data_IF_329084814967
#
_entry.id   IF_329084814967
#
_cell.length_a   1.000
_cell.length_b   1.000
_cell.length_c   1.000
_cell.angle_alpha   90.00
_cell.angle_beta   90.00
_cell.angle_gamma   90.00
#
_symmetry.space_group_name_H-M   'P 1'
#
loop_
_entity.id
_entity.type
_entity.pdbx_description
1 polymer ?
#
# COMPACT_ATOMS: atom_id res chain seq x y z
N UNK A 1 -4.95 12.72 -59.82
CA UNK A 1 -3.61 13.23 -59.94
C UNK A 1 -4.02 14.92 -59.39
N UNK A 2 -3.20 15.47 -57.98
CA UNK A 2 -2.70 16.80 -57.69
C UNK A 2 -3.76 17.75 -57.51
N UNK A 3 -3.87 18.21 -56.64
CA UNK A 3 -2.85 18.80 -55.57
C UNK A 3 -3.80 19.08 -54.37
N UNK A 4 -3.40 19.22 -52.78
CA UNK A 4 -2.63 19.95 -52.01
C UNK A 4 -3.36 20.70 -51.60
N UNK A 5 -3.29 20.87 -50.08
CA UNK A 5 -3.13 21.38 -49.14
C UNK A 5 -4.09 22.67 -48.91
N UNK A 6 -5.21 22.62 -47.49
CA UNK A 6 -5.04 23.61 -46.54
C UNK A 6 -5.34 23.36 -45.00
N UNK A 7 -4.83 22.62 -44.14
CA UNK A 7 -4.68 22.35 -42.91
C UNK A 7 -4.35 23.74 -42.55
N UNK A 8 -5.90 24.33 -41.01
CA UNK A 8 -5.78 25.32 -40.26
C UNK A 8 -4.80 24.66 -39.05
N UNK A 9 -3.14 24.67 -38.76
CA UNK A 9 -2.78 24.99 -37.84
C UNK A 9 -3.08 25.54 -36.62
N UNK A 10 -4.12 25.40 -36.01
CA UNK A 10 -4.23 26.43 -34.54
C UNK A 10 -2.90 26.51 -33.95
N UNK A 11 -1.85 27.24 -33.96
CA UNK A 11 -1.43 28.21 -32.75
C UNK A 11 -1.19 27.87 -31.26
N UNK A 12 0.50 27.15 -31.17
CA UNK A 12 0.42 27.56 -30.26
C UNK A 12 0.97 28.80 -29.38
N UNK A 13 0.42 29.45 -29.23
CA UNK A 13 1.02 30.78 -28.80
C UNK A 13 -0.21 31.63 -27.63
N UNK A 14 0.11 31.08 -26.33
CA UNK A 14 -0.17 32.29 -25.46
C UNK A 14 -0.41 31.89 -23.82
N UNK A 15 1.17 32.09 -23.61
CA UNK A 15 1.24 32.11 -22.10
C UNK A 15 0.76 33.55 -21.33
N UNK A 16 0.46 33.08 -20.05
CA UNK A 16 0.93 34.02 -19.17
C UNK A 16 1.50 33.09 -18.37
N UNK A 17 2.63 33.93 -17.58
CA UNK A 17 3.77 33.74 -16.45
C UNK A 17 3.17 34.27 -15.60
N UNK A 18 3.59 34.14 -14.27
CA UNK A 18 4.28 35.14 -13.07
C UNK A 18 2.94 34.99 -12.19
N UNK A 19 3.08 35.53 -10.66
CA UNK A 19 4.62 35.87 -10.41
C UNK A 19 4.95 35.00 -8.97
N UNK A 20 6.08 34.57 -8.95
CA UNK A 20 6.98 34.49 -8.04
C UNK A 20 7.03 35.61 -6.88
N UNK A 21 6.64 35.77 -5.42
CA UNK A 21 6.72 36.58 -4.34
C UNK A 21 7.84 35.79 -3.82
N UNK A 22 8.91 36.67 -3.32
CA UNK A 22 9.65 36.77 -2.50
C UNK A 22 9.61 36.94 -1.50
N UNK A 23 9.89 36.01 -0.49
CA UNK A 23 10.87 36.71 1.15
C UNK A 23 10.19 37.70 2.26
N UNK A 24 9.99 37.09 3.37
CA UNK A 24 10.32 37.68 4.67
C UNK A 24 10.46 36.23 5.52
N UNK A 25 11.21 35.44 6.12
CA UNK A 25 12.67 36.54 7.26
C UNK A 25 11.82 36.65 8.86
N UNK A 26 12.17 35.71 9.25
CA UNK A 26 12.11 35.85 10.65
C UNK A 26 10.95 34.42 11.63
N UNK A 27 11.20 33.92 12.10
CA UNK A 27 12.24 33.77 13.09
C UNK A 27 13.03 32.16 13.64
N UNK A 28 14.11 32.12 14.40
CA UNK A 28 14.30 31.07 14.76
C UNK A 28 13.98 31.17 16.61
N UNK A 29 12.72 30.12 16.94
CA UNK A 29 13.20 29.31 17.77
C UNK A 29 12.51 28.50 18.03
N UNK A 30 13.46 26.91 17.86
CA UNK A 30 13.43 26.06 19.00
C UNK A 30 13.12 24.69 19.01
N UNK A 31 14.19 23.91 19.31
CA UNK A 31 14.17 22.76 20.14
C UNK A 31 12.73 21.37 19.91
N UNK A 32 13.32 20.69 18.90
CA UNK A 32 12.73 19.05 19.11
C UNK A 32 11.67 18.55 20.02
N UNK A 33 10.63 18.59 19.63
CA UNK A 33 9.57 18.05 20.19
C UNK A 33 9.15 16.74 19.50
N UNK A 34 9.44 15.79 19.71
CA UNK A 34 9.64 14.33 19.03
C UNK A 34 7.64 13.86 18.64
N UNK A 35 7.91 13.52 17.77
CA UNK A 35 7.76 11.91 17.94
C UNK A 35 5.82 11.65 18.58
N UNK A 36 4.65 11.94 18.29
CA UNK A 36 4.04 11.02 17.89
C UNK A 36 3.56 10.60 19.28
N UNK A 37 2.98 11.53 19.91
CA UNK A 37 2.48 11.50 21.40
C UNK A 37 1.23 10.29 21.77
N UNK A 38 1.23 9.33 21.59
CA UNK A 38 0.48 7.96 21.72
C UNK A 38 1.39 6.84 21.70
N UNK A 39 2.68 6.86 22.57
CA UNK A 39 3.24 5.98 23.34
C UNK A 39 2.83 5.89 25.16
N UNK A 40 1.23 5.78 24.95
CA UNK A 40 0.91 5.15 26.51
C UNK A 40 1.45 3.63 25.89
N UNK A 41 2.18 3.07 26.33
CA UNK A 41 1.91 1.76 27.24
C UNK A 41 3.03 2.12 28.35
N UNK A 42 2.89 2.21 29.81
CA UNK A 42 2.82 1.73 30.84
C UNK A 42 4.04 0.84 30.73
N UNK A 43 5.25 0.84 31.21
CA UNK A 43 6.54 -0.02 31.68
C UNK A 43 7.08 0.23 33.29
N UNK A 44 6.10 0.50 33.84
CA UNK A 44 6.91 0.54 35.03
C UNK A 44 6.73 -1.20 35.44
N UNK A 45 7.96 -2.11 35.36
CA UNK A 45 8.24 -3.00 35.85
C UNK A 45 9.59 -2.83 36.47
N UNK A 46 9.67 -2.64 37.68
CA UNK A 46 10.96 -2.10 38.61
C UNK A 46 11.69 -3.66 38.94
N UNK A 47 11.95 -4.71 38.44
CA UNK A 47 12.70 -5.72 39.07
C UNK A 47 14.33 -5.98 38.95
N UNK A 48 14.94 -5.61 40.15
CA UNK A 48 16.41 -5.77 40.15
C UNK A 48 17.46 -5.93 39.74
N UNK A 49 18.78 -5.17 40.04
CA UNK A 49 19.92 -5.29 39.07
C UNK A 49 20.67 -6.53 39.68
N UNK A 50 21.49 -6.82 38.88
CA UNK A 50 22.99 -7.48 39.17
C UNK A 50 23.05 -9.25 38.59
N UNK A 51 23.91 -9.31 37.20
CA UNK A 51 24.39 -10.49 36.88
C UNK A 51 25.27 -10.21 35.76
N UNK A 52 26.26 -11.28 35.77
CA UNK A 52 27.45 -10.72 35.07
C UNK A 52 27.98 -11.28 33.97
N UNK A 53 29.22 -11.39 32.75
CA UNK A 53 28.55 -11.94 31.72
C UNK A 53 28.23 -13.51 31.51
N UNK A 54 27.70 -13.85 30.17
CA UNK A 54 27.55 -15.00 29.60
C UNK A 54 26.86 -15.06 28.37
N UNK A 55 27.84 -15.99 27.29
CA UNK A 55 27.13 -16.37 25.51
C UNK A 55 26.96 -17.77 26.17
N UNK A 56 25.43 -17.61 26.10
CA UNK A 56 25.30 -19.23 25.37
C UNK A 56 23.59 -18.63 25.61
N UNK A 57 22.81 -18.29 24.25
CA UNK A 57 22.70 -20.07 23.65
C UNK A 57 21.47 -20.70 24.56
N UNK A 58 20.19 -20.42 23.86
CA UNK A 58 18.76 -21.68 24.13
C UNK A 58 17.76 -20.93 24.85
N UNK A 59 16.70 -21.37 23.57
CA UNK A 59 15.08 -20.71 23.22
C UNK A 59 13.94 -21.33 24.27
N UNK A 60 12.65 -20.71 23.78
CA UNK A 60 11.55 -21.50 23.92
C UNK A 60 10.83 -20.95 25.49
N UNK A 61 9.62 -19.85 25.39
CA UNK A 61 8.54 -20.43 24.44
C UNK A 61 7.98 -20.25 26.76
N UNK A 62 6.47 -20.39 27.01
CA UNK A 62 5.84 -19.53 25.98
C UNK A 62 4.82 -19.00 26.66
N UNK A 63 4.01 -17.63 25.92
CA UNK A 63 2.57 -17.49 26.47
C UNK A 63 1.64 -17.14 25.53
N UNK A 64 0.93 -18.20 24.97
CA UNK A 64 -0.33 -17.71 23.67
C UNK A 64 -1.01 -16.98 23.79
N UNK A 65 -1.44 -15.88 23.02
CA UNK A 65 -2.42 -15.69 22.36
C UNK A 65 -2.54 -14.75 20.92
N UNK A 66 -2.22 -14.87 20.18
CA UNK A 66 -2.78 -14.17 18.80
C UNK A 66 -1.40 -13.74 18.08
N UNK A 67 -1.05 -14.28 16.84
CA UNK A 67 -0.52 -13.96 15.35
C UNK A 67 -0.87 -12.53 15.15
N UNK A 68 0.48 -11.79 15.63
CA UNK A 68 0.56 -10.70 14.85
C UNK A 68 2.28 -10.87 14.64
N UNK A 69 2.47 -11.65 13.64
CA UNK A 69 4.15 -11.58 12.65
C UNK A 69 4.10 -10.46 11.85
N UNK A 70 4.53 -9.19 12.60
CA UNK A 70 5.08 -8.12 12.03
C UNK A 70 6.69 -8.73 11.29
N UNK A 71 6.19 -9.11 10.41
CA UNK A 71 7.37 -10.18 9.28
C UNK A 71 7.43 -8.20 8.87
N UNK A 72 8.42 -7.24 9.44
CA UNK A 72 9.19 -6.23 8.52
C UNK A 72 10.20 -7.03 7.68
N UNK A 73 10.54 -8.08 7.05
CA UNK A 73 11.25 -8.19 5.72
C UNK A 73 11.71 -7.14 5.10
N UNK A 74 11.93 -5.99 5.17
CA UNK A 74 12.55 -4.94 4.00
C UNK A 74 13.26 -6.37 2.71
N UNK A 75 12.15 -6.68 1.87
CA UNK A 75 12.37 -6.96 0.27
C UNK A 75 13.07 -5.74 -0.51
N UNK A 76 13.80 -6.35 -0.75
CA UNK A 76 14.55 -5.09 -1.84
C UNK A 76 13.90 -5.62 -3.29
N UNK A 77 12.79 -4.58 -3.83
CA UNK A 77 11.55 -4.52 -4.62
C UNK A 77 10.07 -4.66 -3.77
N UNK A 78 9.36 -3.72 -4.04
CA UNK A 78 8.49 -3.42 -3.66
C UNK A 78 7.37 -4.15 -4.36
N UNK A 79 6.93 -5.56 -3.28
CA UNK A 79 5.59 -6.48 -4.65
C UNK A 79 4.54 -6.17 -4.06
N UNK A 80 4.15 -4.62 -3.52
CA UNK A 80 3.10 -4.00 -2.93
C UNK A 80 2.27 -4.70 -2.12
N UNK A 81 3.36 -5.66 -0.78
CA UNK A 81 2.61 -6.39 0.28
C UNK A 81 2.60 -7.84 -0.42
N UNK A 82 2.32 -8.44 -1.22
CA UNK A 82 1.92 -9.43 -1.61
C UNK A 82 3.51 -10.19 -2.41
N UNK A 83 2.94 -11.77 -2.13
CA UNK A 83 4.23 -12.97 -2.63
C UNK A 83 4.26 -12.35 -4.07
N UNK A 84 5.78 -12.75 -4.47
CA UNK A 84 6.44 -12.77 -6.19
C UNK A 84 5.40 -12.81 -7.15
N UNK A 85 4.60 -14.49 -6.64
CA UNK A 85 3.84 -14.46 -7.72
C UNK A 85 2.56 -13.92 -7.99
N UNK A 86 2.58 -12.59 -7.32
CA UNK A 86 1.21 -11.49 -7.47
C UNK A 86 1.93 -10.33 -7.70
N UNK A 87 2.84 -10.42 -7.86
CA UNK A 87 4.13 -8.31 -8.00
C UNK A 87 3.09 -7.99 -9.46
N UNK A 88 3.08 -8.83 -10.55
CA UNK A 88 2.85 -8.21 -11.61
C UNK A 88 1.74 -9.23 -12.54
N UNK A 89 1.16 -9.93 -11.83
CA UNK A 89 -0.01 -10.73 -11.97
C UNK A 89 -0.99 -10.12 -12.95
N UNK A 90 -2.15 -10.76 -13.61
CA UNK A 90 -2.97 -10.40 -14.87
C UNK A 90 -4.52 -10.64 -13.64
N UNK A 91 -5.21 -9.45 -14.18
CA UNK A 91 -6.11 -9.11 -13.08
C UNK A 91 -7.63 -9.91 -14.28
N UNK A 92 -8.65 -10.55 -13.77
CA UNK A 92 -10.00 -10.73 -14.36
C UNK A 92 -10.02 -10.36 -15.65
N UNK A 93 -10.08 -8.58 -15.97
CA UNK A 93 -10.37 -7.88 -16.75
C UNK A 93 -8.73 -7.70 -17.84
N UNK A 94 -7.89 -8.75 -17.44
CA UNK A 94 -6.53 -8.05 -18.49
C UNK A 94 -5.47 -7.36 -18.14
N UNK A 95 -5.91 -6.14 -17.02
CA UNK A 95 -5.12 -5.36 -16.51
C UNK A 95 -3.89 -6.10 -15.71
N UNK A 96 -2.92 -5.85 -16.20
CA UNK A 96 -1.56 -5.93 -15.29
C UNK A 96 -1.20 -4.77 -13.75
N UNK A 97 -0.83 -5.71 -12.90
CA UNK A 97 -0.99 -5.59 -11.55
C UNK A 97 1.02 -4.70 -11.81
N UNK A 98 0.72 -3.23 -11.24
CA UNK A 98 1.76 -2.59 -11.10
C UNK A 98 1.78 -2.18 -9.44
N UNK A 99 3.56 -2.56 -9.09
CA UNK A 99 3.20 -2.19 -7.12
C UNK A 99 3.59 -0.67 -7.13
N UNK A 100 4.24 0.29 -7.91
CA UNK A 100 4.67 0.94 -7.95
C UNK A 100 3.46 2.41 -8.07
N UNK A 101 1.59 1.75 -8.54
CA UNK A 101 0.83 2.26 -8.91
C UNK A 101 -0.41 2.05 -7.52
N UNK A 102 -0.15 1.40 -7.27
CA UNK A 102 -1.16 0.91 -5.98
C UNK A 102 -1.79 1.74 -5.04
N UNK A 103 -3.25 1.77 -4.72
CA UNK A 103 -3.88 2.35 -3.65
C UNK A 103 -3.65 1.68 -2.18
N UNK A 104 -3.72 1.75 -0.87
CA UNK A 104 -3.51 1.75 0.25
C UNK A 104 -4.62 0.61 0.33
N UNK A 105 -4.89 -0.29 1.29
CA UNK A 105 -6.32 -0.68 1.43
C UNK A 105 -7.33 0.15 2.21
N UNK A 106 -7.01 0.86 2.97
CA UNK A 106 -7.38 2.00 3.42
C UNK A 106 -7.92 3.33 2.53
N UNK A 107 -7.82 3.29 1.40
CA UNK A 107 -7.44 4.40 0.40
C UNK A 107 -8.99 3.88 -0.19
N UNK A 108 -8.82 3.02 -0.24
CA UNK A 108 -10.86 2.09 -1.10
C UNK A 108 -11.44 1.66 0.24
N UNK A 109 -10.99 2.29 1.13
CA UNK A 109 -12.15 1.04 2.69
C UNK A 109 -12.00 -0.34 2.07
N UNK A 110 -10.96 -0.74 1.87
CA UNK A 110 -11.23 -2.20 1.74
C UNK A 110 -12.33 -3.23 3.02
N UNK A 111 -12.55 -3.51 2.72
CA UNK A 111 -13.06 -4.69 4.13
C UNK A 111 -13.11 -6.34 3.60
N UNK A 112 -12.43 -7.46 4.79
CA UNK A 112 -12.61 -8.86 3.79
C UNK A 112 -14.23 -9.55 3.81
N UNK A 113 -15.39 -8.80 4.06
CA UNK A 113 -16.34 -9.17 4.21
C UNK A 113 -17.21 -8.60 2.53
N UNK A 114 -18.05 -9.15 2.14
CA UNK A 114 -18.25 -9.01 1.04
C UNK A 114 -19.57 -7.30 1.18
N UNK A 115 -19.86 -6.83 0.26
CA UNK A 115 -21.02 -5.75 0.50
C UNK A 115 -21.70 -5.62 -0.40
N UNK A 116 -23.61 -6.03 -0.24
CA UNK A 116 -24.50 -6.00 -0.82
C UNK A 116 -24.39 -7.28 -1.97
N UNK A 117 -23.93 -8.43 -1.84
CA UNK A 117 -23.26 -9.27 -3.21
C UNK A 117 -22.54 -8.89 -4.07
N UNK A 118 -21.72 -7.85 -3.47
CA UNK A 118 -20.01 -7.13 -4.41
C UNK A 118 -19.08 -7.97 -3.62
N UNK A 119 -18.27 -8.53 -4.20
CA UNK A 119 -17.17 -9.15 -3.47
C UNK A 119 -15.85 -9.36 -4.69
N UNK A 120 -14.59 -9.01 -4.26
CA UNK A 120 -13.50 -9.31 -5.21
C UNK A 120 -13.20 -10.33 -6.20
N UNK A 121 -13.94 -11.54 -5.68
CA UNK A 121 -14.15 -12.30 -6.83
C UNK A 121 -14.38 -12.51 -7.80
N UNK A 122 -15.77 -11.19 -8.01
CA UNK A 122 -16.65 -10.99 -9.00
C UNK A 122 -16.19 -9.81 -9.66
N UNK A 123 -14.63 -9.36 -8.93
CA UNK A 123 -14.48 -7.69 -9.36
C UNK A 123 -13.60 -8.11 -10.60
N UNK A 124 -13.52 -7.22 -11.66
CA UNK A 124 -12.52 -6.93 -12.88
C UNK A 124 -11.33 -6.84 -12.77
N UNK A 125 -10.73 -6.10 -11.52
CA UNK A 125 -9.59 -5.92 -10.84
C UNK A 125 -8.94 -7.48 -10.14
N UNK A 126 -9.90 -8.18 -9.71
CA UNK A 126 -8.99 -9.25 -8.69
C UNK A 126 -7.99 -10.08 -9.57
N UNK A 127 -6.97 -10.57 -8.90
CA UNK A 127 -5.87 -11.31 -9.52
C UNK A 127 -6.43 -12.96 -8.57
N UNK A 128 -7.04 -13.99 -9.42
CA UNK A 128 -7.10 -14.99 -8.90
C UNK A 128 -5.53 -16.12 -7.94
N UNK A 129 -5.83 -15.99 -6.74
CA UNK A 129 -5.29 -17.36 -6.17
C UNK A 129 -4.39 -17.55 -7.34
N UNK A 130 -2.85 -17.52 -7.03
CA UNK A 130 -1.73 -18.26 -7.78
C UNK A 130 -0.78 -19.64 -6.90
N UNK A 131 -0.76 -19.12 -6.02
CA UNK A 131 -0.14 -20.03 -4.67
C UNK A 131 -0.76 -21.20 -3.81
N UNK A 132 -2.35 -20.96 -3.75
CA UNK A 132 -3.11 -22.00 -3.34
C UNK A 132 -3.47 -21.68 -1.65
N UNK A 133 -3.06 -20.26 -1.30
CA UNK A 133 -3.09 -19.86 0.01
C UNK A 133 -4.93 -19.30 0.22
N UNK A 134 -5.44 -19.76 -0.66
CA UNK A 134 -6.73 -18.77 -0.35
C UNK A 134 -7.23 -17.41 -0.64
N UNK A 135 -5.86 -16.89 -0.43
CA UNK A 135 -5.87 -15.37 -0.89
C UNK A 135 -5.57 -14.82 -2.51
N UNK A 136 -5.88 -14.16 -2.97
CA UNK A 136 -5.61 -13.17 -4.17
C UNK A 136 -4.79 -12.18 -4.36
N UNK A 137 -4.98 -11.07 -5.10
CA UNK A 137 -4.06 -10.04 -5.48
C UNK A 137 -5.34 -9.01 -6.17
N UNK A 138 -4.96 -7.77 -6.47
CA UNK A 138 -5.91 -6.87 -6.94
C UNK A 138 -4.72 -5.89 -7.58
N UNK A 139 -5.53 -5.73 -9.03
CA UNK A 139 -4.48 -4.79 -10.01
C UNK A 139 -4.22 -3.32 -9.52
N UNK A 140 -4.91 -2.96 -8.99
CA UNK A 140 -4.91 -1.82 -7.91
C UNK A 140 -4.96 -1.21 -6.37
N UNK A 141 -4.77 -2.25 -5.81
CA UNK A 141 -4.87 -2.50 -4.09
C UNK A 141 -3.83 -2.63 -3.81
N UNK A 142 -2.89 -2.34 -2.98
CA UNK A 142 -1.91 -3.24 -2.14
C UNK A 142 -2.48 -4.64 -1.24
N UNK A 143 -1.33 -5.11 -0.83
CA UNK A 143 -1.63 -5.87 -0.13
C UNK A 143 -2.18 -7.65 -0.79
N UNK A 144 -2.64 -8.44 0.29
CA UNK A 144 -3.21 -9.49 -0.17
C UNK A 144 -4.98 -9.23 -0.11
N UNK A 145 -5.54 -10.16 -1.01
CA UNK A 145 -6.87 -9.49 -1.24
C UNK A 145 -8.04 -10.75 -0.65
N UNK A 146 -8.75 -11.05 -0.44
CA UNK A 146 -9.91 -11.98 -0.09
C UNK A 146 -11.04 -12.01 -1.39
N UNK A 147 -11.60 -13.61 -1.47
CA UNK A 147 -12.27 -13.70 -2.95
C UNK A 147 -13.36 -12.90 -2.24
N UNK A 148 -13.98 -13.18 -0.56
CA UNK A 148 -15.17 -12.46 -0.74
C UNK A 148 -15.09 -10.83 0.02
N UNK A 149 -13.62 -10.10 0.35
CA UNK A 149 -13.58 -9.13 0.28
C UNK A 149 -14.09 -8.17 -0.29
N UNK A 150 -14.32 -7.23 -0.26
CA UNK A 150 -15.11 -5.52 -0.84
C UNK A 150 -13.80 -4.49 -0.95
N UNK A 151 -14.21 -3.47 -1.64
CA UNK A 151 -13.65 -2.10 -1.79
C UNK A 151 -14.65 -0.78 -2.10
N UNK A 152 -14.65 0.10 -1.92
CA UNK A 152 -15.14 1.51 -2.99
C UNK A 152 -14.83 1.34 -4.34
N UNK A 153 -13.71 0.78 -4.95
CA UNK A 153 -13.55 0.33 -6.11
C UNK A 153 -14.15 -0.66 -7.03
N UNK A 154 -14.73 -1.11 -6.27
CA UNK A 154 -15.23 -2.53 -7.05
C UNK A 154 -15.86 -2.21 -8.96
N UNK A 155 -15.99 -2.69 -9.18
CA UNK A 155 -16.13 -2.83 -10.56
C UNK A 155 -16.71 -4.46 -11.14
N UNK A 156 -17.78 -4.72 -11.37
CA UNK A 156 -18.42 -5.62 -11.64
C UNK A 156 -17.53 -6.12 -12.73
N UNK A 157 -16.93 -7.82 -12.88
CA UNK A 157 -16.43 -8.27 -13.90
C UNK A 157 -17.80 -8.97 -15.13
N UNK A 158 -17.80 -8.60 -16.49
CA UNK A 158 -18.83 -9.16 -17.38
C UNK A 158 -18.19 -10.10 -18.22
N UNK A 159 -17.70 -11.11 -17.52
CA UNK A 159 -16.57 -11.79 -18.30
C UNK A 159 -17.53 -12.94 -19.31
#
# INVERSE_FOLDING_TARGET
MDDDERTPRRDASERPARPTRSRDAGETAETDAGRTRRRFIWLTGTAAMAGLAGCSGGGGGATETTTATATTTQSSGSTGGVPEAYATATSLDGTQRNPDSLSSQEAVSYQDEPSEGRQCSTCRYYIEDKNGDGAGACAIVAGEIAPEGYCVSYVEYEG
#
